data_IF_897282163467
#
_entry.id   IF_897282163467
#
_cell.length_a   1.000
_cell.length_b   1.000
_cell.length_c   1.000
_cell.angle_alpha   90.00
_cell.angle_beta   90.00
_cell.angle_gamma   90.00
#
_symmetry.space_group_name_H-M   'P 1'
#
loop_
_entity.id
_entity.type
_entity.pdbx_description
1 polymer ?
#
# COMPACT_ATOMS: atom_id res chain seq x y z
N UNK A 1 23.94 30.14 -9.82
CA UNK A 1 23.35 29.21 -8.68
C UNK A 1 21.94 29.11 -8.98
N UNK A 2 20.96 30.71 -8.79
CA UNK A 2 19.62 30.36 -8.96
C UNK A 2 18.94 30.20 -9.97
N UNK A 3 19.54 29.98 -11.15
CA UNK A 3 18.91 29.71 -12.51
C UNK A 3 18.90 28.60 -12.46
N UNK A 4 19.69 27.59 -11.72
CA UNK A 4 19.45 26.06 -11.98
C UNK A 4 18.32 25.52 -10.96
N UNK A 5 18.32 26.25 -9.75
CA UNK A 5 16.76 25.81 -9.36
C UNK A 5 15.48 26.30 -9.64
N UNK A 6 15.60 27.78 -10.68
CA UNK A 6 14.15 28.31 -11.25
C UNK A 6 13.89 26.96 -12.47
N UNK A 7 15.14 26.45 -13.06
CA UNK A 7 15.18 25.83 -14.32
C UNK A 7 14.33 24.15 -13.30
N UNK A 8 14.78 23.85 -12.33
CA UNK A 8 14.52 22.83 -11.65
C UNK A 8 12.96 22.83 -11.58
N UNK A 9 12.69 23.96 -10.92
CA UNK A 9 11.36 23.44 -10.62
C UNK A 9 10.19 24.01 -11.30
N UNK A 10 10.53 24.74 -12.66
CA UNK A 10 9.77 24.67 -13.40
C UNK A 10 9.42 23.18 -14.65
N UNK A 11 10.89 22.38 -15.00
CA UNK A 11 11.04 21.63 -15.02
C UNK A 11 10.15 20.12 -14.72
N UNK A 12 10.14 19.80 -13.34
CA UNK A 12 9.12 19.50 -12.26
C UNK A 12 7.81 20.02 -12.36
N UNK A 13 7.42 21.10 -12.63
CA UNK A 13 6.25 21.65 -12.54
C UNK A 13 5.39 20.86 -14.21
N UNK A 14 6.24 21.08 -14.87
CA UNK A 14 5.53 20.53 -16.43
C UNK A 14 5.77 18.72 -16.66
N UNK A 15 6.73 18.38 -15.78
CA UNK A 15 6.86 17.22 -15.75
C UNK A 15 5.03 16.72 -14.77
N UNK A 16 4.37 17.58 -14.26
CA UNK A 16 3.28 17.20 -13.38
C UNK A 16 2.05 17.99 -14.19
N UNK A 17 2.37 17.78 -15.40
CA UNK A 17 1.56 18.68 -16.11
C UNK A 17 0.98 19.83 -15.79
N UNK A 18 1.27 20.83 -15.14
CA UNK A 18 1.02 21.67 -14.72
C UNK A 18 1.01 22.58 -15.97
N UNK A 19 -0.02 23.54 -16.44
CA UNK A 19 0.13 24.31 -17.43
C UNK A 19 0.80 25.76 -17.56
N UNK A 20 1.62 26.16 -18.34
CA UNK A 20 2.32 26.74 -18.33
C UNK A 20 2.34 28.27 -18.29
N UNK A 21 1.10 29.24 -18.43
CA UNK A 21 0.47 29.66 -17.88
C UNK A 21 0.59 30.02 -16.17
N UNK A 22 0.27 28.58 -16.09
CA UNK A 22 -0.32 29.04 -14.41
C UNK A 22 1.33 28.87 -13.74
N UNK A 23 2.45 27.84 -14.29
CA UNK A 23 3.90 27.73 -13.90
C UNK A 23 4.38 29.28 -13.84
N UNK A 24 4.33 30.20 -14.84
CA UNK A 24 4.56 31.59 -15.15
C UNK A 24 4.07 32.45 -14.11
N UNK A 25 2.88 32.48 -13.58
CA UNK A 25 1.92 33.00 -12.63
C UNK A 25 2.77 32.50 -11.24
N UNK A 26 3.03 31.19 -11.08
CA UNK A 26 3.49 30.72 -9.49
C UNK A 26 5.17 31.32 -9.82
N UNK A 27 5.62 31.05 -10.73
CA UNK A 27 7.28 31.80 -10.66
C UNK A 27 7.51 33.62 -10.31
N UNK A 28 6.56 33.79 -11.41
CA UNK A 28 6.70 35.78 -11.07
C UNK A 28 5.57 35.97 -9.30
N UNK A 29 4.87 35.00 -8.86
CA UNK A 29 4.36 35.42 -7.83
C UNK A 29 5.47 34.83 -6.70
N UNK A 30 6.24 34.32 -6.76
CA UNK A 30 7.52 33.92 -5.64
C UNK A 30 8.68 34.57 -5.68
N UNK A 31 9.09 35.47 -7.30
CA UNK A 31 9.89 35.95 -7.25
C UNK A 31 9.74 37.52 -6.78
N UNK A 32 8.44 37.75 -6.22
CA UNK A 32 7.43 38.83 -5.78
C UNK A 32 7.90 38.69 -4.35
N UNK A 33 8.03 37.74 -3.42
CA UNK A 33 7.69 37.07 -1.89
C UNK A 33 9.05 37.62 -1.46
N UNK A 34 8.44 37.82 -0.33
CA UNK A 34 9.90 38.50 0.67
C UNK A 34 10.07 37.35 1.36
N UNK A 35 11.95 36.87 1.37
CA UNK A 35 12.53 35.58 1.77
C UNK A 35 12.09 34.76 0.44
N UNK A 36 12.12 34.69 -0.82
CA UNK A 36 11.75 33.92 -2.16
C UNK A 36 12.59 32.94 -2.31
N UNK A 37 13.99 32.83 -1.31
CA UNK A 37 14.99 31.50 -1.95
C UNK A 37 13.93 30.32 -0.76
N UNK A 38 13.82 30.96 0.04
CA UNK A 38 13.29 29.74 0.93
C UNK A 38 11.86 29.36 0.56
N UNK A 39 11.14 29.99 0.05
CA UNK A 39 10.10 29.76 -0.83
C UNK A 39 9.88 28.67 -2.11
N UNK A 40 11.28 29.36 -3.14
CA UNK A 40 11.78 28.46 -3.78
C UNK A 40 12.16 26.93 -3.74
N UNK A 41 12.67 26.93 -2.06
CA UNK A 41 13.53 25.88 -1.45
C UNK A 41 12.09 24.60 -0.93
N UNK A 42 11.02 25.48 -0.42
CA UNK A 42 9.69 24.57 -0.48
C UNK A 42 9.41 24.45 -1.61
N UNK A 43 9.08 24.92 -2.43
CA UNK A 43 8.35 24.40 -4.27
C UNK A 43 9.16 23.51 -4.66
N UNK A 44 10.50 23.57 -4.50
CA UNK A 44 11.55 22.61 -4.93
C UNK A 44 11.23 21.10 -4.06
N UNK A 45 11.34 21.25 -3.29
CA UNK A 45 11.01 20.10 -2.45
C UNK A 45 9.38 19.38 -2.58
N UNK A 46 8.43 20.16 -2.92
CA UNK A 46 6.85 20.26 -2.92
C UNK A 46 6.81 19.61 -4.75
N UNK A 47 7.75 19.86 -5.50
CA UNK A 47 7.59 19.81 -6.66
C UNK A 47 8.21 18.62 -7.51
N UNK A 48 9.30 18.08 -6.46
CA UNK A 48 10.36 17.20 -6.55
C UNK A 48 9.88 15.73 -6.88
N UNK A 49 10.63 15.27 -9.11
CA UNK A 49 10.17 14.25 -8.96
C UNK A 49 10.97 12.95 -8.69
N UNK A 50 10.34 12.51 -8.41
CA UNK A 50 10.34 10.12 -8.01
C UNK A 50 12.09 9.91 -9.72
N UNK A 51 13.03 9.77 -9.53
CA UNK A 51 13.58 9.06 -10.88
C UNK A 51 12.80 8.74 -11.47
N UNK A 52 12.79 8.22 -13.00
CA UNK A 52 12.27 7.16 -13.28
C UNK A 52 13.11 6.10 -13.34
N UNK A 53 14.54 6.04 -12.96
CA UNK A 53 15.91 5.31 -12.87
C UNK A 53 14.89 4.14 -11.69
N UNK A 54 13.70 4.49 -11.16
CA UNK A 54 13.77 3.93 -10.32
C UNK A 54 12.48 2.46 -10.12
N UNK A 55 12.64 1.65 -11.35
CA UNK A 55 11.25 0.42 -11.38
C UNK A 55 9.95 1.26 -11.75
N UNK A 56 9.77 2.60 -12.17
CA UNK A 56 8.29 2.78 -12.88
C UNK A 56 8.24 2.70 -14.30
N UNK A 57 7.11 2.72 -14.57
CA UNK A 57 5.77 2.94 -15.39
C UNK A 57 6.70 4.44 -16.21
N UNK A 58 6.50 4.67 -17.53
CA UNK A 58 6.80 5.90 -18.36
C UNK A 58 5.44 6.67 -17.58
N UNK A 59 5.83 8.02 -17.55
CA UNK A 59 4.47 9.11 -16.88
C UNK A 59 3.52 9.28 -17.76
N UNK A 60 2.60 9.54 -17.33
CA UNK A 60 1.36 9.66 -18.00
C UNK A 60 0.63 8.57 -19.52
N UNK A 61 1.85 7.73 -19.52
CA UNK A 61 2.07 6.90 -21.19
C UNK A 61 0.78 6.31 -21.24
N UNK A 62 -0.39 5.92 -20.43
CA UNK A 62 -1.58 5.23 -20.64
C UNK A 62 -2.77 6.22 -20.03
N UNK A 63 -2.56 7.42 -19.35
CA UNK A 63 -3.87 8.32 -19.00
C UNK A 63 -3.18 9.56 -18.46
N UNK A 64 -3.96 10.64 -18.13
CA UNK A 64 -3.48 11.89 -18.50
C UNK A 64 -3.79 11.98 -16.60
N UNK A 65 -4.43 11.14 -16.01
CA UNK A 65 -4.69 11.36 -14.46
C UNK A 65 -3.53 10.83 -13.67
N UNK A 66 -2.97 9.71 -14.12
CA UNK A 66 -2.05 8.93 -13.46
C UNK A 66 -0.74 8.65 -13.73
N UNK A 67 0.22 9.19 -13.43
CA UNK A 67 1.56 9.18 -13.98
C UNK A 67 1.85 7.38 -14.37
N UNK A 68 1.64 6.38 -13.01
CA UNK A 68 1.78 5.21 -13.76
C UNK A 68 0.80 4.57 -13.97
N UNK A 69 0.07 4.21 -14.80
CA UNK A 69 -1.54 3.65 -14.76
C UNK A 69 -1.45 2.41 -14.44
N UNK A 70 -1.03 1.33 -14.52
CA UNK A 70 -1.30 0.01 -14.33
C UNK A 70 -0.11 -0.49 -12.85
N UNK A 71 0.52 0.54 -12.57
CA UNK A 71 0.99 0.48 -11.12
C UNK A 71 -0.03 1.54 -10.45
N UNK A 72 -0.43 2.14 -10.69
CA UNK A 72 -1.60 2.64 -9.80
C UNK A 72 -2.34 1.83 -9.07
N UNK A 73 -3.31 1.26 -10.65
CA UNK A 73 -4.54 0.00 -10.71
C UNK A 73 -4.08 -0.98 -10.03
N UNK A 74 -2.65 -1.58 -9.70
CA UNK A 74 -2.55 -3.16 -9.38
C UNK A 74 -2.65 -2.78 -7.96
N UNK A 75 -2.02 -1.91 -6.99
CA UNK A 75 -2.58 -1.50 -6.04
C UNK A 75 -3.62 -1.54 -5.45
N UNK A 76 -4.84 -1.58 -6.28
CA UNK A 76 -6.28 -1.70 -5.43
C UNK A 76 -6.65 -3.19 -5.02
N UNK A 77 -6.10 -4.12 -5.79
CA UNK A 77 -5.69 -5.61 -5.11
C UNK A 77 -5.01 -5.21 -3.80
N UNK A 78 -4.51 -4.91 -3.55
CA UNK A 78 -3.23 -4.44 -1.82
C UNK A 78 -4.88 -3.93 -1.02
N UNK A 79 -5.27 -2.91 -1.64
CA UNK A 79 -5.91 -1.96 -0.82
C UNK A 79 -7.58 -2.60 -0.10
N UNK A 80 -8.18 -3.62 -1.50
CA UNK A 80 -9.14 -4.15 -1.46
C UNK A 80 -8.66 -5.61 -0.22
N UNK A 81 -8.20 -6.27 0.11
CA UNK A 81 -7.25 -6.98 0.72
C UNK A 81 -7.47 -6.21 2.25
N UNK A 82 -6.56 -5.45 2.39
CA UNK A 82 -6.53 -4.53 3.56
C UNK A 82 -7.74 -4.14 4.41
N UNK A 83 -8.86 -3.61 3.13
CA UNK A 83 -10.03 -3.20 3.40
C UNK A 83 -11.00 -4.21 4.22
N UNK A 84 -11.29 -5.25 3.21
CA UNK A 84 -11.81 -6.89 3.61
C UNK A 84 -11.69 -7.00 4.82
N UNK A 85 -10.27 -7.21 5.44
CA UNK A 85 -9.86 -7.69 6.26
C UNK A 85 -9.62 -6.46 8.19
N UNK A 86 -10.46 -5.22 7.39
CA UNK A 86 -10.25 -4.54 8.62
C UNK A 86 -8.23 -4.06 8.94
N UNK A 87 -8.05 -4.08 8.28
CA UNK A 87 -6.18 -3.82 8.33
C UNK A 87 -6.09 -2.42 8.17
N UNK A 88 -6.22 -1.29 8.48
CA UNK A 88 -5.71 -0.55 8.54
C UNK A 88 -4.17 0.34 8.46
N UNK A 89 -3.35 -0.77 9.00
CA UNK A 89 -2.05 0.07 8.73
C UNK A 89 -1.72 -0.34 7.42
N UNK A 90 -2.24 -2.02 6.78
CA UNK A 90 -2.18 -2.39 5.37
C UNK A 90 -2.42 -1.27 4.59
N UNK A 91 -3.69 -0.81 5.12
CA UNK A 91 -4.75 -0.32 3.77
C UNK A 91 -4.14 1.51 3.46
N UNK A 92 -3.06 1.87 4.88
CA UNK A 92 -2.45 3.35 4.84
C UNK A 92 -1.23 2.93 3.75
N UNK A 93 -0.67 1.76 3.86
CA UNK A 93 0.33 1.69 3.21
C UNK A 93 0.06 1.09 1.14
N UNK A 94 -1.05 0.30 1.62
CA UNK A 94 -1.38 0.13 -0.01
C UNK A 94 -1.99 1.46 -0.68
N UNK A 95 -2.72 2.81 0.37
CA UNK A 95 -2.75 4.30 -0.24
C UNK A 95 -1.22 4.68 -0.77
N UNK A 96 -0.66 4.57 0.40
CA UNK A 96 0.72 5.36 -0.41
C UNK A 96 1.10 4.71 -1.50
N UNK A 97 1.50 3.33 -0.95
CA UNK A 97 1.81 3.08 -2.67
C UNK A 97 0.93 3.51 -4.27
N UNK A 98 -0.33 3.59 -4.17
CA UNK A 98 -1.36 3.73 -4.65
C UNK A 98 -0.65 5.23 -5.38
N UNK A 99 -0.53 6.18 -4.78
CA UNK A 99 -0.44 7.53 -4.14
C UNK A 99 0.71 7.75 -4.89
N UNK A 100 1.90 6.96 -4.83
CA UNK A 100 3.42 7.11 -4.99
C UNK A 100 3.53 6.84 -6.56
N UNK A 101 2.38 5.66 -7.00
CA UNK A 101 2.44 5.60 -8.54
C UNK A 101 1.35 6.60 -9.10
N UNK A 102 0.55 7.13 -8.85
CA UNK A 102 -0.27 7.94 -9.01
C UNK A 102 -0.14 9.66 -9.73
N UNK A 103 1.09 10.14 -8.35
CA UNK A 103 1.50 11.61 -8.59
C UNK A 103 2.96 11.20 -8.28
N UNK A 104 4.15 11.24 -9.38
CA UNK A 104 5.15 11.17 -9.31
C UNK A 104 6.11 11.75 -8.48
N UNK A 105 5.99 12.34 -7.35
CA UNK A 105 6.49 13.22 -6.38
C UNK A 105 7.12 12.46 -5.48
N UNK A 106 8.59 13.02 -5.32
CA UNK A 106 9.52 12.30 -4.53
C UNK A 106 8.93 11.71 -3.04
N UNK A 107 8.59 12.65 -2.29
CA UNK A 107 8.04 12.11 -0.70
C UNK A 107 7.03 11.27 -0.73
N UNK A 108 5.79 11.35 -1.92
CA UNK A 108 4.80 9.83 -1.80
C UNK A 108 5.75 8.58 -2.29
N UNK A 109 6.38 8.61 -2.77
CA UNK A 109 7.55 7.39 -2.52
C UNK A 109 8.04 7.05 -1.61
N UNK A 110 8.72 8.13 -1.01
CA UNK A 110 8.87 8.09 0.52
C UNK A 110 8.31 7.66 1.35
N UNK A 111 6.69 7.77 1.83
CA UNK A 111 5.86 7.26 2.07
C UNK A 111 5.43 6.11 1.86
N UNK A 112 5.52 5.70 0.19
CA UNK A 112 5.56 4.03 0.03
C UNK A 112 6.17 3.30 -0.06
N UNK A 113 7.56 3.51 0.70
CA UNK A 113 8.75 2.66 1.07
C UNK A 113 8.33 2.44 2.20
N UNK A 114 7.73 3.84 3.22
CA UNK A 114 7.75 3.43 4.71
C UNK A 114 6.30 2.68 4.67
N UNK A 115 5.60 2.76 4.19
CA UNK A 115 4.04 1.47 3.71
C UNK A 115 5.22 0.08 4.12
N UNK A 116 6.09 -0.32 3.10
CA UNK A 116 6.82 -1.60 2.65
C UNK A 116 7.37 -1.88 4.42
N UNK A 117 7.75 -0.92 4.79
CA UNK A 117 8.39 -1.48 6.35
C UNK A 117 7.37 -1.58 7.43
N UNK A 118 6.20 -0.79 7.53
CA UNK A 118 5.06 -1.08 8.45
C UNK A 118 4.64 -2.35 7.69
N UNK A 119 4.54 -2.98 6.68
CA UNK A 119 4.19 -4.31 6.38
C UNK A 119 4.94 -5.49 6.79
N UNK A 120 6.05 -5.12 6.51
CA UNK A 120 7.02 -6.03 7.07
C UNK A 120 7.14 -5.93 8.29
N UNK A 121 7.12 -5.23 9.18
CA UNK A 121 7.66 -5.19 10.67
C UNK A 121 5.94 -6.19 11.25
N UNK A 122 4.73 -5.86 10.57
CA UNK A 122 3.47 -6.71 11.20
C UNK A 122 3.79 -8.32 10.80
N UNK A 123 4.23 -8.72 9.33
CA UNK A 123 5.00 -9.59 9.19
C UNK A 123 5.73 -10.67 10.16
N UNK A 124 6.51 -9.76 10.73
CA UNK A 124 7.84 -9.79 11.81
C UNK A 124 7.13 -10.25 12.81
N UNK A 125 6.26 -9.36 13.47
CA UNK A 125 5.52 -9.90 14.99
C UNK A 125 4.57 -10.64 14.75
N UNK A 126 4.35 -11.17 13.38
CA UNK A 126 3.52 -12.46 13.60
C UNK A 126 3.90 -13.52 12.85
N UNK A 127 5.53 -13.72 12.85
CA UNK A 127 5.90 -14.67 12.31
C UNK A 127 5.78 -16.20 12.67
N UNK A 128 5.35 -16.55 13.64
CA UNK A 128 4.14 -17.84 14.27
C UNK A 128 3.73 -18.53 12.98
N UNK A 129 2.51 -17.50 12.56
CA UNK A 129 1.60 -18.13 11.67
C UNK A 129 2.21 -18.04 10.37
N UNK A 130 3.17 -17.36 9.70
CA UNK A 130 4.50 -17.32 8.54
C UNK A 130 4.67 -19.12 8.73
N UNK A 131 5.21 -19.67 9.64
CA UNK A 131 6.09 -20.66 10.31
C UNK A 131 5.11 -21.92 10.26
N UNK A 132 3.83 -21.73 10.62
CA UNK A 132 2.60 -22.94 11.15
C UNK A 132 1.90 -22.85 9.93
N UNK A 133 2.02 -22.50 8.84
CA UNK A 133 0.95 -22.20 7.65
C UNK A 133 1.35 -22.03 6.35
N UNK A 134 2.36 -23.16 5.81
CA UNK A 134 3.37 -23.71 4.48
C UNK A 134 2.70 -22.83 3.03
N UNK A 135 1.01 -23.00 3.11
CA UNK A 135 0.62 -21.78 2.14
C UNK A 135 1.26 -20.54 2.75
N UNK A 136 1.35 -20.16 3.44
CA UNK A 136 1.61 -18.24 3.70
C UNK A 136 3.04 -18.05 3.24
N UNK A 137 3.45 -19.14 4.01
CA UNK A 137 4.85 -18.92 3.67
C UNK A 137 5.29 -19.18 2.23
N UNK A 138 4.68 -20.25 1.24
CA UNK A 138 4.92 -20.20 -0.10
C UNK A 138 4.38 -18.87 -1.03
N UNK A 139 3.29 -18.46 -0.57
CA UNK A 139 2.73 -17.21 -1.14
C UNK A 139 3.99 -15.98 -0.65
N UNK A 140 3.96 -15.62 0.77
CA UNK A 140 5.35 -14.80 0.70
C UNK A 140 6.84 -14.87 0.51
N UNK A 141 7.07 -15.94 0.09
CA UNK A 141 8.37 -16.45 -0.71
C UNK A 141 8.24 -15.96 -2.43
N UNK A 142 6.95 -16.42 -3.12
CA UNK A 142 6.72 -16.40 -4.25
C UNK A 142 6.37 -15.16 -4.36
N UNK A 143 5.95 -14.20 -3.44
CA UNK A 143 5.67 -12.40 -3.73
C UNK A 143 7.50 -11.88 -3.54
N UNK A 144 8.15 -11.99 -2.43
CA UNK A 144 9.40 -11.70 -2.37
C UNK A 144 10.44 -11.94 -3.33
N UNK A 145 10.25 -13.20 -3.91
CA UNK A 145 11.59 -13.60 -5.54
C UNK A 145 10.36 -12.85 -6.49
N UNK A 146 9.62 -12.08 -6.63
CA UNK A 146 8.99 -11.69 -7.36
C UNK A 146 9.65 -9.73 -7.26
N UNK A 147 9.81 -9.17 -6.16
CA UNK A 147 10.42 -7.82 -5.68
C UNK A 147 11.75 -8.37 -5.99
N UNK A 148 12.57 -9.50 -5.65
CA UNK A 148 14.02 -9.37 -6.21
C UNK A 148 14.10 -9.59 -7.83
N UNK A 149 13.07 -10.31 -7.95
CA UNK A 149 13.23 -10.14 -9.52
C UNK A 149 13.06 -8.98 -10.41
N UNK A 150 11.84 -8.32 -9.69
CA UNK A 150 11.96 -6.61 -10.38
C UNK A 150 12.80 -5.89 -10.16
N UNK A 151 13.38 -6.28 -8.56
CA UNK A 151 14.91 -4.90 -8.43
C UNK A 151 16.19 -5.06 -9.09
N UNK A 152 16.00 -6.72 -9.59
CA UNK A 152 17.44 -6.72 -10.51
C UNK A 152 16.75 -6.65 -11.86
N UNK A 153 15.58 -7.07 -12.43
CA UNK A 153 15.77 -6.80 -13.96
C UNK A 153 14.84 -5.56 -14.38
N UNK A 154 14.23 -4.93 -13.41
CA UNK A 154 13.63 -3.72 -14.02
C UNK A 154 14.91 -2.67 -14.12
N UNK A 155 16.17 -2.88 -13.29
CA UNK A 155 17.13 -1.74 -13.63
C UNK A 155 18.00 -1.86 -14.84
N UNK A 156 17.58 -3.35 -15.66
CA UNK A 156 18.65 -3.77 -16.69
C UNK A 156 17.50 -3.39 -18.03
N UNK A 157 15.85 -3.57 -17.67
CA UNK A 157 15.12 -3.69 -18.54
C UNK A 157 13.87 -2.63 -18.58
N UNK A 158 14.03 -1.46 -18.04
CA UNK A 158 13.42 -0.33 -17.31
C UNK A 158 11.78 -0.16 -18.62
N UNK A 159 12.13 -0.17 -19.03
CA UNK A 159 11.15 0.36 -20.83
C UNK A 159 10.21 -0.35 -21.07
N UNK A 160 10.94 -1.90 -21.03
CA UNK A 160 10.25 -3.19 -21.81
C UNK A 160 9.45 -4.11 -21.08
N UNK A 161 9.99 -4.52 -19.87
CA UNK A 161 9.73 -5.60 -19.08
C UNK A 161 9.44 -5.06 -17.46
N UNK A 162 9.99 -4.34 -17.39
CA UNK A 162 10.11 -2.95 -15.66
C UNK A 162 8.38 -3.29 -15.36
N UNK A 163 7.57 -2.47 -16.06
CA UNK A 163 6.22 -2.38 -15.22
C UNK A 163 5.53 -3.46 -15.36
N UNK A 164 5.72 -4.25 -16.00
CA UNK A 164 4.72 -6.28 -16.09
C UNK A 164 5.07 -6.70 -14.96
N UNK A 165 6.83 -6.79 -14.60
CA UNK A 165 7.18 -7.56 -13.10
C UNK A 165 6.57 -6.79 -11.71
N UNK A 166 6.81 -5.27 -11.84
CA UNK A 166 6.37 -4.27 -10.69
C UNK A 166 4.84 -4.47 -10.54
N UNK A 167 4.15 -4.94 -11.21
CA UNK A 167 2.48 -5.32 -11.73
C UNK A 167 2.33 -6.49 -11.10
N UNK A 168 3.33 -7.95 -11.76
CA UNK A 168 2.98 -8.95 -10.38
C UNK A 168 3.35 -8.72 -9.82
N UNK A 169 4.49 -8.06 -9.39
CA UNK A 169 4.60 -7.75 -7.16
C UNK A 169 3.13 -7.54 -7.06
N UNK A 170 2.97 -6.48 -7.63
CA UNK A 170 1.90 -5.50 -6.35
C UNK A 170 0.58 -6.58 -6.37
N UNK A 171 0.10 -7.69 -7.32
CA UNK A 171 -0.43 -8.45 -7.55
C UNK A 171 -0.28 -9.76 -6.75
N UNK A 172 1.01 -10.16 -6.28
CA UNK A 172 1.34 -11.13 -5.70
C UNK A 172 1.54 -11.12 -4.19
N UNK A 173 1.67 -9.83 -3.68
CA UNK A 173 1.69 -8.88 -2.78
C UNK A 173 0.15 -9.18 -1.96
N UNK A 174 -0.39 -8.42 -2.84
CA UNK A 174 -2.03 -8.54 -2.63
C UNK A 174 -2.60 -9.81 -2.39
N UNK A 175 -1.77 -11.31 -3.29
CA UNK A 175 -2.60 -12.57 -2.74
C UNK A 175 -1.75 -12.81 -1.58
N UNK A 176 -0.55 -13.19 -1.26
CA UNK A 176 0.48 -13.25 0.01
C UNK A 176 -0.18 -12.51 0.92
N UNK A 177 -0.78 -11.48 1.26
CA UNK A 177 -1.57 -10.64 1.74
C UNK A 177 -3.09 -11.31 2.42
N UNK A 178 -3.59 -11.93 1.19
CA UNK A 178 -4.75 -12.84 1.78
C UNK A 178 -4.52 -13.60 2.22
N UNK A 179 -3.50 -14.07 2.19
CA UNK A 179 -3.52 -15.83 2.75
C UNK A 179 -2.75 -15.64 3.86
N UNK A 180 -2.13 -14.66 4.27
CA UNK A 180 -1.60 -14.41 5.95
C UNK A 180 -2.83 -13.45 6.53
N UNK A 181 -3.91 -12.72 6.39
CA UNK A 181 -4.69 -12.41 7.14
C UNK A 181 -6.00 -13.59 7.06
N UNK A 182 -6.29 -14.25 5.72
CA UNK A 182 -7.04 -15.53 6.16
C UNK A 182 -6.64 -16.22 7.16
N UNK A 183 -5.18 -16.78 6.92
CA UNK A 183 -4.76 -17.38 8.42
C UNK A 183 -5.01 -16.76 9.37
N UNK A 184 -4.95 -15.86 9.74
CA UNK A 184 -4.51 -15.18 10.84
C UNK A 184 -6.43 -15.03 11.88
N UNK A 185 -7.68 -15.15 10.78
CA UNK A 185 -8.95 -15.19 11.32
C UNK A 185 -9.33 -16.20 11.31
N UNK A 186 -8.49 -18.14 10.93
CA UNK A 186 -8.73 -18.94 11.32
C UNK A 186 -7.97 -19.30 12.45
N UNK A 187 -7.29 -18.55 12.56
CA UNK A 187 -6.61 -18.96 14.06
C UNK A 187 -7.39 -18.35 15.13
N UNK A 188 -7.40 -17.17 15.18
CA UNK A 188 -8.50 -16.78 16.17
C UNK A 188 -9.71 -17.46 16.30
N UNK A 189 -10.73 -17.75 14.88
CA UNK A 189 -12.05 -18.58 15.40
C UNK A 189 -11.18 -20.12 16.17
N UNK A 190 -10.56 -20.52 15.94
CA UNK A 190 -9.85 -21.78 16.62
C UNK A 190 -9.69 -21.16 18.01
N UNK A 191 -9.19 -20.61 18.59
CA UNK A 191 -8.44 -20.28 19.81
C UNK A 191 -10.02 -19.94 20.25
N UNK A 192 -10.69 -19.38 20.07
CA UNK A 192 -12.19 -19.15 20.48
C UNK A 192 -12.75 -20.31 20.76
N UNK A 193 -12.99 -21.03 20.00
CA UNK A 193 -13.69 -22.41 19.59
C UNK A 193 -13.37 -23.46 20.94
N UNK A 194 -11.81 -23.46 20.81
CA UNK A 194 -11.21 -24.01 21.97
C UNK A 194 -11.88 -23.16 23.25
N UNK A 195 -11.67 -22.07 23.43
CA UNK A 195 -12.08 -21.59 25.12
C UNK A 195 -13.63 -21.86 25.15
N UNK A 196 -14.51 -21.66 24.18
CA UNK A 196 -16.11 -22.06 24.21
C UNK A 196 -16.26 -23.34 24.39
N UNK A 197 -15.53 -24.58 24.07
CA UNK A 197 -15.18 -25.99 24.27
C UNK A 197 -15.03 -26.04 25.72
N UNK A 198 -14.02 -25.41 26.10
CA UNK A 198 -13.46 -25.46 27.21
C UNK A 198 -14.11 -24.81 28.90
N UNK A 199 -15.33 -24.15 28.58
CA UNK A 199 -15.84 -23.70 29.55
C UNK A 199 -17.01 -24.95 29.91
N UNK A 200 -16.98 -25.40 31.36
CA UNK A 200 -18.15 -26.53 31.31
C UNK A 200 -19.73 -26.12 31.67
N UNK A 201 -20.74 -26.46 30.72
CA UNK A 201 -21.54 -26.45 30.51
C UNK A 201 -22.55 -25.91 31.60
N UNK A 202 -22.12 -27.18 32.75
CA UNK A 202 -22.60 -26.93 34.24
C UNK A 202 -22.34 -25.91 35.18
N UNK A 203 -21.72 -24.53 34.86
CA UNK A 203 -20.98 -23.71 35.49
C UNK A 203 -21.12 -22.41 35.40
N UNK A 204 -21.85 -22.00 34.03
CA UNK A 204 -22.41 -20.79 33.57
C UNK A 204 -23.72 -20.54 34.43
N UNK A 205 -23.57 -19.61 35.26
CA UNK A 205 -24.30 -18.74 36.07
C UNK A 205 -26.09 -18.66 35.25
N UNK A 206 -26.99 -18.77 35.56
CA UNK A 206 -27.68 -18.38 34.78
C UNK A 206 -28.18 -16.49 33.49
N UNK A 207 -27.48 -15.65 34.32
CA UNK A 207 -27.27 -14.37 34.15
C UNK A 207 -25.99 -14.45 33.05
N UNK A 208 -25.29 -14.87 32.81
CA UNK A 208 -23.84 -15.11 32.16
C UNK A 208 -24.39 -15.94 30.37
N UNK A 209 -25.79 -16.99 31.13
CA UNK A 209 -26.02 -17.36 29.55
C UNK A 209 -27.01 -16.64 28.77
N UNK A 210 -27.16 -15.80 28.72
CA UNK A 210 -27.54 -14.45 27.98
C UNK A 210 -26.43 -13.68 27.41
N UNK A 211 -25.46 -13.79 28.23
CA UNK A 211 -24.15 -12.85 27.50
C UNK A 211 -23.44 -14.02 26.61
N UNK A 212 -23.51 -15.08 27.25
CA UNK A 212 -22.76 -16.00 26.02
C UNK A 212 -23.57 -16.33 24.78
N UNK A 213 -24.69 -16.36 25.03
CA UNK A 213 -26.04 -16.39 23.65
C UNK A 213 -25.41 -15.40 22.78
N UNK A 214 -25.59 -13.87 23.48
CA UNK A 214 -25.19 -12.91 22.78
C UNK A 214 -23.55 -13.02 21.92
N UNK A 215 -22.84 -12.91 22.75
CA UNK A 215 -21.77 -13.52 22.11
C UNK A 215 -21.30 -14.55 21.14
N UNK A 216 -21.68 -15.04 21.09
CA UNK A 216 -21.84 -16.38 20.37
C UNK A 216 -22.62 -16.30 19.11
N UNK A 217 -24.29 -15.30 19.20
CA UNK A 217 -25.11 -14.94 18.58
C UNK A 217 -24.07 -13.35 17.56
N UNK A 218 -22.87 -12.79 18.32
CA UNK A 218 -22.55 -12.01 17.51
C UNK A 218 -20.84 -12.62 16.82
N UNK A 219 -20.25 -13.41 17.34
CA UNK A 219 -19.56 -14.02 16.55
C UNK A 219 -19.99 -14.98 15.62
N UNK A 220 -20.97 -15.59 15.43
CA UNK A 220 -21.58 -16.55 14.44
C UNK A 220 -22.38 -15.24 13.29
N UNK A 221 -22.49 -14.16 13.55
CA UNK A 221 -23.16 -13.25 12.84
C UNK A 221 -22.21 -12.48 12.58
N UNK A 222 -20.94 -12.29 13.11
CA UNK A 222 -19.67 -11.87 12.13
C UNK A 222 -18.84 -12.80 11.55
N UNK A 223 -18.96 -14.20 11.40
CA UNK A 223 -18.64 -15.01 10.89
C UNK A 223 -19.27 -15.44 9.38
N UNK A 224 -20.76 -14.99 9.29
CA UNK A 224 -21.97 -14.78 8.48
C UNK A 224 -21.60 -13.85 7.84
N UNK A 225 -21.29 -12.99 8.47
CA UNK A 225 -21.17 -11.39 7.07
C UNK A 225 -19.89 -11.92 6.67
N UNK A 226 -18.86 -12.23 6.98
CA UNK A 226 -17.76 -12.62 6.62
C UNK A 226 -17.74 -13.43 5.34
N UNK A 227 -18.48 -14.31 5.59
CA UNK A 227 -19.14 -15.47 4.63
C UNK A 227 -19.97 -15.11 3.51
N UNK A 228 -20.54 -14.18 3.58
CA UNK A 228 -21.42 -13.72 2.86
C UNK A 228 -21.08 -12.77 1.65
N UNK A 229 -20.19 -12.49 1.88
CA UNK A 229 -18.88 -11.69 1.32
C UNK A 229 -17.82 -12.47 0.26
N UNK A 230 -17.93 -13.84 0.36
CA UNK A 230 -17.55 -14.92 -0.28
C UNK A 230 -18.18 -15.58 -1.29
N UNK A 231 -19.53 -15.22 -1.46
CA UNK A 231 -20.74 -15.56 -2.05
C UNK A 231 -20.72 -15.10 -4.23
#
# INVERSE_FOLDING_TARGET
MQTKLHLEIVNNLKTLKINEDCIQRIMDAVDKMPGKEHVKGALKFLTEITSQKSRRESYYQYSHYFAEYFCTISNLGLFAVAYYYGDYATLAAATFSALSHAIPLQRLHDLDLLGVFIIFGKAISQYKIIMERPEVLAWGTAALGVNIMDTLITRKHLDKIGPAIHVVWHLAAAFALYKFNQAQVEIAENELQNVLEAIPTHQIPGFLQSSYEVISDYIYNFSIQTNCVLQ
#
